data_IF_006264731406
#
_entry.id   IF_006264731406
#
_cell.length_a   1.000
_cell.length_b   1.000
_cell.length_c   1.000
_cell.angle_alpha   90.00
_cell.angle_beta   90.00
_cell.angle_gamma   90.00
#
_symmetry.space_group_name_H-M   'P 1'
#
loop_
_entity.id
_entity.type
_entity.pdbx_description
1 polymer ?
#
# COMPACT_ATOMS: atom_id res chain seq x y z
N UNK A 1 22.53 1.94 3.76
CA UNK A 1 21.52 0.90 3.73
C UNK A 1 20.34 1.71 3.08
N UNK A 2 19.64 1.47 2.08
CA UNK A 2 18.22 1.87 1.34
C UNK A 2 17.32 1.53 2.54
N UNK A 3 16.86 2.45 2.48
CA UNK A 3 15.51 2.99 3.38
C UNK A 3 14.11 2.97 2.44
N UNK A 4 13.47 2.11 3.03
CA UNK A 4 11.72 2.51 2.41
C UNK A 4 10.92 2.86 3.02
N UNK A 5 9.66 3.65 2.71
CA UNK A 5 8.19 4.05 3.90
C UNK A 5 7.69 3.56 3.22
N UNK A 6 6.56 2.77 4.16
CA UNK A 6 5.06 2.34 3.98
C UNK A 6 4.01 3.01 4.41
N UNK A 7 3.46 3.36 3.72
CA UNK A 7 2.41 4.32 4.59
C UNK A 7 1.08 3.86 4.41
N UNK A 8 0.15 3.39 5.29
CA UNK A 8 -1.46 3.44 4.66
C UNK A 8 -2.09 4.11 5.69
N UNK A 9 -3.19 4.57 4.53
CA UNK A 9 -3.74 5.40 5.23
C UNK A 9 -5.52 4.97 4.78
N UNK A 10 -6.37 5.30 6.10
CA UNK A 10 -7.97 5.17 6.09
C UNK A 10 -8.53 6.08 6.97
N UNK A 11 -9.36 6.34 6.00
CA UNK A 11 -10.99 7.15 6.52
C UNK A 11 -12.15 6.25 7.11
N UNK A 12 -12.37 6.90 8.37
CA UNK A 12 -13.72 6.50 8.98
C UNK A 12 -14.88 6.65 8.51
N UNK A 13 -15.02 8.43 7.93
CA UNK A 13 -15.82 8.89 7.39
C UNK A 13 -15.98 9.10 5.81
N UNK A 14 -15.31 8.10 4.19
CA UNK A 14 -15.69 7.53 3.33
C UNK A 14 -15.40 6.36 3.32
N UNK A 15 -16.00 5.46 2.56
CA UNK A 15 -15.78 3.78 2.06
C UNK A 15 -14.85 3.81 1.35
N UNK A 16 -14.76 4.62 0.75
CA UNK A 16 -13.66 4.73 -0.55
C UNK A 16 -12.26 5.44 -0.57
N UNK A 17 -12.58 5.92 0.81
CA UNK A 17 -10.60 6.69 1.14
C UNK A 17 -9.94 6.17 1.95
N UNK A 18 -9.07 4.92 1.02
CA UNK A 18 -7.96 4.45 1.55
C UNK A 18 -6.66 4.51 0.70
N UNK A 19 -5.94 4.54 1.67
CA UNK A 19 -4.15 4.41 0.10
C UNK A 19 -3.51 3.71 1.22
N UNK A 20 -2.16 2.82 0.26
CA UNK A 20 -1.07 2.47 0.65
C UNK A 20 -0.33 3.17 -0.39
N UNK A 21 0.98 3.13 0.15
CA UNK A 21 1.90 3.63 -0.66
C UNK A 21 3.24 3.24 -0.49
N UNK A 22 4.09 3.29 -1.11
CA UNK A 22 5.79 2.50 -0.54
C UNK A 22 6.63 3.21 -1.22
N UNK A 23 7.71 4.11 -0.60
CA UNK A 23 8.21 5.45 -1.24
C UNK A 23 10.19 4.36 -0.62
N UNK A 24 11.01 5.06 -1.85
CA UNK A 24 12.63 4.83 -1.35
C UNK A 24 12.95 3.61 -2.05
N UNK A 25 12.33 2.96 -2.74
CA UNK A 25 12.54 1.61 -3.60
C UNK A 25 13.77 1.63 -4.82
N UNK A 26 14.08 0.74 -4.83
CA UNK A 26 14.86 0.93 -6.01
C UNK A 26 14.25 0.44 -7.48
N UNK A 27 14.50 1.08 -8.46
CA UNK A 27 13.53 0.91 -9.66
C UNK A 27 13.54 -0.56 -10.11
N UNK A 28 14.61 -1.48 -9.13
CA UNK A 28 14.49 -3.16 -9.76
C UNK A 28 13.76 -3.55 -8.90
N UNK A 29 14.00 -3.27 -7.47
CA UNK A 29 13.02 -3.65 -6.06
C UNK A 29 11.71 -3.22 -6.73
N UNK A 30 11.35 -2.05 -7.29
CA UNK A 30 10.27 -1.63 -7.44
C UNK A 30 9.41 -2.36 -8.16
N UNK A 31 9.65 -2.86 -9.51
CA UNK A 31 9.15 -3.68 -10.88
C UNK A 31 9.35 -5.25 -10.03
N UNK A 32 9.99 -5.76 -9.17
CA UNK A 32 9.78 -6.80 -8.88
C UNK A 32 8.42 -6.98 -7.72
N UNK A 33 8.20 -6.15 -6.40
CA UNK A 33 7.50 -5.74 -6.01
C UNK A 33 5.98 -6.18 -6.81
N UNK A 34 6.00 -4.93 -7.84
CA UNK A 34 4.68 -4.53 -8.82
C UNK A 34 4.44 -6.36 -9.33
N UNK A 35 5.59 -6.84 -10.14
CA UNK A 35 5.00 -8.08 -10.45
C UNK A 35 4.69 -9.14 -9.75
N UNK A 36 4.86 -9.32 -8.20
CA UNK A 36 4.05 -9.69 -7.31
C UNK A 36 2.64 -9.27 -6.93
N UNK A 37 2.41 -8.04 -7.24
CA UNK A 37 1.61 -7.11 -7.01
C UNK A 37 0.62 -6.53 -7.87
N UNK A 38 0.14 -6.84 -8.39
CA UNK A 38 0.04 -5.83 -9.74
C UNK A 38 -1.64 -4.69 -9.68
N UNK A 39 -1.67 -4.51 -7.97
CA UNK A 39 -2.35 -3.99 -7.48
C UNK A 39 -1.56 -2.50 -7.83
N UNK A 40 -0.02 -2.42 -7.39
CA UNK A 40 0.59 -1.55 -7.10
C UNK A 40 0.42 -0.56 -8.48
N UNK A 41 0.12 0.82 -8.35
CA UNK A 41 0.26 1.39 -9.28
C UNK A 41 2.22 2.26 -9.19
N UNK A 42 2.63 2.92 -10.19
CA UNK A 42 3.66 3.16 -10.68
C UNK A 42 3.17 5.03 -10.71
N UNK A 43 3.22 5.47 -9.78
CA UNK A 43 3.25 7.33 -9.67
C UNK A 43 4.39 7.72 -10.30
N UNK A 44 5.53 6.97 -9.64
CA UNK A 44 6.83 7.72 -10.21
C UNK A 44 7.58 6.69 -10.21
N UNK A 45 9.13 6.62 -10.51
CA UNK A 45 10.34 5.78 -10.51
C UNK A 45 10.70 5.24 -9.45
N UNK A 46 10.19 5.39 -7.99
CA UNK A 46 10.35 5.18 -6.67
C UNK A 46 9.46 5.13 -5.70
N UNK A 47 7.93 5.15 -6.06
CA UNK A 47 7.05 5.41 -5.62
C UNK A 47 5.76 4.11 -5.81
N UNK A 48 5.36 3.58 -5.22
CA UNK A 48 4.35 2.69 -5.76
C UNK A 48 2.90 2.79 -4.80
N UNK A 49 1.89 2.37 -5.67
CA UNK A 49 0.54 3.07 -4.21
C UNK A 49 -0.60 2.22 -5.00
N UNK A 50 -1.13 1.95 -4.00
CA UNK A 50 -2.96 1.29 -4.11
C UNK A 50 -3.65 2.43 -3.76
N UNK A 51 -4.71 2.92 -4.44
CA UNK A 51 -5.98 3.37 -3.71
C UNK A 51 -7.27 3.27 -4.05
N UNK A 52 -8.29 3.38 -3.48
CA UNK A 52 -9.82 3.24 -3.54
C UNK A 52 -9.89 3.31 -4.93
N UNK A 53 -9.17 4.82 -5.19
CA UNK A 53 -9.66 5.71 -6.50
C UNK A 53 -8.74 5.81 -7.94
N UNK A 54 -9.24 5.65 -8.84
CA UNK A 54 -8.08 4.55 -10.05
C UNK A 54 -8.17 6.58 -10.32
N UNK A 55 -7.18 6.56 -11.22
CA UNK A 55 -6.23 7.39 -12.42
C UNK A 55 -5.98 6.91 -13.11
N UNK A 56 -6.44 5.57 -13.16
CA UNK A 56 -6.12 4.03 -14.56
C UNK A 56 -6.93 3.96 -15.42
N UNK A 57 -6.08 3.58 -16.26
CA UNK A 57 -7.17 3.11 -17.67
C UNK A 57 -7.49 1.81 -17.04
N UNK A 58 -9.33 1.90 -17.00
CA UNK A 58 -10.47 0.58 -17.17
C UNK A 58 -9.89 -0.46 -17.82
N UNK A 59 -9.37 -0.75 -19.07
CA UNK A 59 -8.84 -1.84 -19.69
C UNK A 59 -7.72 -2.95 -18.89
N UNK A 60 -6.74 -1.91 -17.68
CA UNK A 60 -5.64 -2.69 -17.09
C UNK A 60 -6.25 -3.67 -16.53
N UNK A 61 -5.46 -4.45 -16.41
CA UNK A 61 -4.88 -5.64 -15.19
C UNK A 61 -5.06 -5.33 -14.08
N UNK A 62 -3.75 -4.13 -14.09
CA UNK A 62 -3.81 -3.40 -12.87
C UNK A 62 -5.34 -3.57 -12.47
N UNK A 63 -6.18 -2.21 -12.79
CA UNK A 63 -7.37 -1.50 -12.78
C UNK A 63 -8.38 -2.80 -12.16
N UNK A 64 -8.39 -3.89 -12.74
CA UNK A 64 -8.74 -5.40 -12.11
C UNK A 64 -8.35 -6.00 -11.17
N UNK A 65 -7.57 -5.89 -10.70
CA UNK A 65 -6.41 -6.58 -8.92
C UNK A 65 -7.19 -5.14 -7.97
N UNK A 66 -6.99 -3.75 -8.50
CA UNK A 66 -7.04 -2.83 -7.54
C UNK A 66 -8.80 -2.80 -7.10
N UNK A 67 -9.37 -3.34 -8.38
CA UNK A 67 -11.25 -3.81 -8.27
C UNK A 67 -11.63 -4.39 -7.47
N UNK A 68 -10.39 -6.03 -6.86
CA UNK A 68 -10.91 -6.66 -6.17
C UNK A 68 -10.41 -6.33 -4.76
N UNK A 69 -9.21 -5.62 -4.50
CA UNK A 69 -8.78 -5.42 -3.38
C UNK A 69 -10.03 -4.04 -2.77
N UNK A 70 -10.29 -3.33 -3.62
CA UNK A 70 -11.61 -2.20 -3.34
C UNK A 70 -12.67 -3.04 -2.97
N UNK A 71 -13.21 -3.88 -3.56
CA UNK A 71 -14.14 -5.08 -2.99
C UNK A 71 -13.97 -5.39 -1.62
N UNK A 72 -12.96 -6.11 -1.62
CA UNK A 72 -13.03 -6.84 -0.43
C UNK A 72 -12.41 -5.51 0.69
N UNK A 73 -12.06 -4.44 1.07
CA UNK A 73 -12.37 -4.19 1.82
C UNK A 73 -13.57 -3.31 1.88
N UNK A 74 -14.27 -2.96 0.74
CA UNK A 74 -15.76 -2.85 1.34
C UNK A 74 -16.83 -3.96 1.82
N UNK A 75 -16.42 -5.02 1.71
CA UNK A 75 -16.85 -6.44 2.35
C UNK A 75 -16.59 -5.98 4.09
N UNK A 76 -15.33 -5.86 3.93
CA UNK A 76 -14.79 -5.67 5.59
C UNK A 76 -15.10 -4.54 6.61
N UNK A 77 -16.16 -5.07 7.46
CA UNK A 77 -16.73 -3.74 8.53
C UNK A 77 -15.89 -2.94 8.81
N UNK A 78 -14.27 -3.61 8.90
CA UNK A 78 -13.22 -2.75 9.53
C UNK A 78 -12.68 -2.72 8.60
N UNK A 79 -12.37 -1.45 8.43
CA UNK A 79 -11.49 -0.82 7.41
C UNK A 79 -9.97 -0.69 7.96
N UNK A 80 -9.65 -0.05 9.21
CA UNK A 80 -8.29 -0.37 9.72
C UNK A 80 -7.80 -1.84 9.33
N UNK A 81 -8.65 -3.31 10.11
CA UNK A 81 -8.12 -3.73 9.80
C UNK A 81 -7.80 -4.64 8.14
N UNK A 82 -8.92 -4.63 7.60
CA UNK A 82 -8.48 -4.53 6.30
C UNK A 82 -7.02 -3.59 5.54
N UNK A 83 -6.96 -3.06 5.68
CA UNK A 83 -5.38 -2.09 5.12
C UNK A 83 -4.35 -2.42 6.28
N UNK A 84 -4.07 -2.32 7.49
CA UNK A 84 -3.25 -3.74 8.46
C UNK A 84 -2.85 -4.74 7.42
N UNK A 85 -3.80 -5.43 7.37
CA UNK A 85 -4.02 -7.04 6.18
C UNK A 85 -3.45 -6.73 5.24
N UNK A 86 -3.70 -5.86 4.41
CA UNK A 86 -2.54 -5.22 2.95
C UNK A 86 -1.12 -4.86 3.16
N UNK A 87 -0.79 -4.00 4.32
CA UNK A 87 -0.07 -3.50 4.75
C UNK A 87 1.40 -4.48 4.97
N UNK A 88 1.09 -5.79 5.92
CA UNK A 88 1.47 -7.00 6.43
C UNK A 88 1.64 -7.86 4.83
N UNK A 89 1.11 -7.94 4.36
CA UNK A 89 1.09 -8.61 2.90
C UNK A 89 2.66 -7.57 2.07
N UNK A 90 2.25 -6.60 1.60
CA UNK A 90 3.62 -5.61 1.19
C UNK A 90 4.94 -5.86 2.30
N UNK A 91 4.70 -6.06 3.57
CA UNK A 91 5.94 -5.91 4.39
C UNK A 91 6.23 -7.24 4.46
N UNK A 92 5.98 -8.51 3.92
CA UNK A 92 6.14 -9.33 3.82
C UNK A 92 7.08 -10.04 2.72
N UNK A 93 6.26 -9.31 1.53
CA UNK A 93 7.09 -9.02 0.15
C UNK A 93 8.04 -8.25 0.09
N UNK A 94 8.39 -7.10 1.21
CA UNK A 94 9.34 -6.34 1.10
C UNK A 94 10.59 -7.46 2.04
N UNK A 95 10.30 -7.72 2.80
CA UNK A 95 11.03 -9.01 3.61
C UNK A 95 11.61 -10.33 2.75
N UNK A 96 11.54 -10.39 1.72
CA UNK A 96 12.03 -11.29 0.73
C UNK A 96 13.14 -10.50 -0.12
N UNK A 97 12.51 -9.28 -0.49
CA UNK A 97 13.75 -8.47 -0.62
C UNK A 97 14.93 -7.83 0.40
N UNK A 98 14.58 -8.53 1.25
CA UNK A 98 15.78 -8.18 2.02
C UNK A 98 15.60 -6.88 3.34
N UNK A 99 14.41 -6.25 2.96
CA UNK A 99 13.79 -5.26 4.04
C UNK A 99 12.81 -5.38 5.21
N UNK A 100 13.80 -4.88 6.19
CA UNK A 100 13.46 -5.52 7.53
C UNK A 100 12.54 -3.90 8.37
N UNK A 101 11.53 -3.99 8.96
CA UNK A 101 10.53 -2.68 9.56
C UNK A 101 11.83 -2.30 11.33
N UNK A 102 12.33 -0.88 10.68
CA UNK A 102 12.69 -0.83 11.86
C UNK A 102 12.29 0.39 12.68
N UNK A 103 11.34 0.85 11.80
CA UNK A 103 10.17 1.70 13.02
C UNK A 103 8.97 1.74 12.80
N UNK A 104 7.89 1.82 13.60
CA UNK A 104 6.41 1.90 13.26
C UNK A 104 5.87 2.93 13.68
N UNK A 105 5.06 3.93 13.13
CA UNK A 105 4.60 5.14 13.97
C UNK A 105 2.85 5.01 13.44
N UNK A 106 2.03 5.45 14.48
CA UNK A 106 0.59 5.60 14.04
C UNK A 106 -0.09 6.73 14.54
N UNK A 107 -0.92 7.27 13.69
CA UNK A 107 -1.74 8.76 14.25
C UNK A 107 -3.09 8.65 13.87
N UNK A 108 -3.56 9.04 14.13
CA UNK A 108 -5.34 9.34 14.12
C UNK A 108 -5.49 11.04 14.39
N UNK A 109 -6.31 11.50 13.23
CA UNK A 109 -6.14 12.90 13.75
C UNK A 109 -7.85 13.26 12.77
N UNK A 110 -8.70 13.34 13.25
CA UNK A 110 -10.06 13.95 12.72
C UNK A 110 -10.66 12.65 11.75
N UNK A 111 -10.66 11.55 12.44
CA UNK A 111 -11.21 10.02 11.60
C UNK A 111 -9.97 9.84 10.75
N UNK A 112 -9.08 10.34 10.26
CA UNK A 112 -8.38 9.37 9.37
C UNK A 112 -7.05 8.92 10.05
N UNK A 113 -7.06 7.60 10.08
CA UNK A 113 -5.68 6.97 10.55
C UNK A 113 -5.00 6.67 9.17
N UNK A 114 -3.46 7.15 10.07
CA UNK A 114 -2.46 7.06 9.47
C UNK A 114 -1.28 6.02 9.85
N UNK A 115 -0.69 4.91 9.31
CA UNK A 115 -0.05 4.37 9.57
C UNK A 115 1.69 4.08 8.99
N UNK A 116 2.52 4.47 9.18
CA UNK A 116 3.62 4.09 8.89
C UNK A 116 4.88 3.38 9.15
N UNK A 117 5.34 2.75 8.66
CA UNK A 117 6.26 1.61 8.58
C UNK A 117 7.80 2.23 8.06
N UNK A 118 8.74 2.53 8.45
CA UNK A 118 10.26 2.58 8.13
C UNK A 118 10.77 1.20 8.45
N UNK A 119 11.47 0.87 6.94
CA UNK A 119 12.09 -0.22 6.93
C UNK A 119 13.25 -0.07 6.10
N UNK A 120 14.30 -0.98 6.23
CA UNK A 120 15.59 -0.96 5.94
C UNK A 120 16.31 -2.23 5.70
N UNK A 121 17.11 -2.48 4.79
CA UNK A 121 18.59 -3.31 3.84
C UNK A 121 19.30 -3.12 4.46
#
# INVERSE_FOLDING_TARGET
MPVCILTCEASYSSVDDWNISIFGLEVTQAEELKSRHPELNIVSSDILTVDAMPNLDANSTHFEFQQRVKDTFSVMKDKPEAILSLAATYINALADLKYVVINTTAVSIGGLNKWTYALQM
#
